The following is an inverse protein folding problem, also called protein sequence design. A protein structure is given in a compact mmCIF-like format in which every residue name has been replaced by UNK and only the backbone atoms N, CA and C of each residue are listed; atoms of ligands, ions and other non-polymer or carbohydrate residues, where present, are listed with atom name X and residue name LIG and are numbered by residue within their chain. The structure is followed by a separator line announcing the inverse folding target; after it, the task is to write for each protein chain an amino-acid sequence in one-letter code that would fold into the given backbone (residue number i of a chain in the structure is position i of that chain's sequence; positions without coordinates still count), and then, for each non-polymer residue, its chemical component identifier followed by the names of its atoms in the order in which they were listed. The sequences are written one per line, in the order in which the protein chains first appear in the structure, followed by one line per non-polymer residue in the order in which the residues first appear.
data_IF_400354251980
#
_entry.id   IF_400354251980
#
_cell.length_a   1.000
_cell.length_b   1.000
_cell.length_c   1.000
_cell.angle_alpha   90.00
_cell.angle_beta   90.00
_cell.angle_gamma   90.00
#
_symmetry.space_group_name_H-M   'P 1'
#
loop_
_entity.id
_entity.type
_entity.pdbx_description
1 polymer ?
#
# COMPACT_ATOMS: atom_id res chain seq x y z
N UNK A 1 -24.75 -1.79 -43.34
CA UNK A 1 -23.10 -1.72 -43.64
C UNK A 1 -22.44 -3.27 -43.15
N UNK A 2 -23.01 -4.00 -42.50
CA UNK A 2 -22.18 -5.37 -42.00
C UNK A 2 -22.94 -6.45 -42.63
N UNK A 3 -23.99 -6.52 -43.31
CA UNK A 3 -24.73 -7.36 -43.69
C UNK A 3 -24.26 -7.73 -45.59
N UNK A 4 -23.54 -6.80 -45.89
CA UNK A 4 -23.18 -6.58 -47.95
C UNK A 4 -21.62 -6.94 -47.92
N UNK A 5 -21.21 -7.24 -46.56
CA UNK A 5 -19.79 -7.62 -46.57
C UNK A 5 -19.86 -9.02 -46.01
N UNK A 6 -20.98 -9.65 -45.53
CA UNK A 6 -20.28 -11.10 -45.22
C UNK A 6 -21.07 -11.98 -46.94
N UNK A 7 -22.04 -11.14 -47.91
CA UNK A 7 -22.77 -11.65 -48.66
C UNK A 7 -21.37 -11.73 -49.98
N UNK A 8 -20.58 -10.56 -50.34
CA UNK A 8 -19.49 -10.74 -51.13
C UNK A 8 -18.37 -12.01 -50.73
N UNK A 9 -18.17 -11.97 -49.24
CA UNK A 9 -17.46 -12.84 -48.94
C UNK A 9 -18.30 -14.29 -48.84
N UNK A 10 -19.51 -14.61 -48.83
CA UNK A 10 -19.94 -15.81 -49.20
C UNK A 10 -19.67 -15.95 -51.33
N UNK A 11 -20.30 -15.64 -51.80
CA UNK A 11 -19.85 -15.41 -53.24
C UNK A 11 -18.57 -15.27 -53.45
N UNK A 12 -17.63 -14.96 -52.86
CA UNK A 12 -16.13 -15.48 -53.18
C UNK A 12 -15.88 -16.82 -53.00
N UNK A 13 -16.04 -17.49 -51.55
CA UNK A 13 -16.09 -19.05 -51.35
C UNK A 13 -16.70 -19.53 -52.33
N UNK A 14 -17.90 -19.48 -52.67
CA UNK A 14 -18.74 -20.35 -53.91
C UNK A 14 -18.07 -20.66 -55.44
N UNK A 15 -17.05 -19.00 -55.49
CA UNK A 15 -16.53 -19.25 -56.48
C UNK A 15 -15.11 -20.16 -56.76
N UNK A 16 -14.20 -20.23 -56.14
CA UNK A 16 -13.35 -20.34 -55.30
C UNK A 16 -13.80 -22.02 -55.16
N UNK A 17 -15.00 -22.52 -54.77
CA UNK A 17 -15.17 -23.59 -54.59
C UNK A 17 -15.69 -24.63 -55.94
N UNK A 18 -16.33 -23.88 -57.06
CA UNK A 18 -16.27 -23.96 -57.96
C UNK A 18 -15.14 -24.18 -59.08
N UNK A 19 -14.88 -23.42 -58.98
CA UNK A 19 -13.50 -23.33 -59.47
C UNK A 19 -12.13 -24.75 -59.19
N UNK A 20 -12.23 -25.18 -57.81
CA UNK A 20 -11.16 -26.29 -57.13
C UNK A 20 -12.54 -27.50 -57.90
N UNK A 21 -13.77 -27.95 -58.09
CA UNK A 21 -14.55 -28.67 -58.46
C UNK A 21 -14.60 -28.87 -60.08
N UNK A 22 -14.37 -27.81 -60.90
CA UNK A 22 -13.88 -27.91 -62.44
C UNK A 22 -12.81 -28.32 -62.59
N UNK A 23 -11.21 -28.01 -61.70
CA UNK A 23 -10.54 -28.64 -61.82
C UNK A 23 -10.07 -30.03 -61.35
N UNK A 24 -10.88 -30.54 -60.40
CA UNK A 24 -10.87 -31.62 -60.04
C UNK A 24 -11.23 -32.86 -60.91
N UNK A 25 -12.70 -32.49 -61.58
CA UNK A 25 -13.25 -32.65 -62.64
C UNK A 25 -12.49 -32.99 -63.95
N UNK A 26 -11.82 -32.20 -64.91
CA UNK A 26 -10.57 -31.76 -65.52
C UNK A 26 -9.35 -33.08 -65.22
N UNK A 27 -9.19 -33.22 -64.03
CA UNK A 27 -8.63 -33.86 -63.47
C UNK A 27 -8.37 -35.57 -63.63
N UNK A 28 -9.98 -35.60 -62.94
CA UNK A 28 -9.80 -36.62 -63.30
C UNK A 28 -10.47 -37.28 -64.93
N UNK A 29 -11.13 -36.39 -65.68
CA UNK A 29 -11.20 -36.71 -66.96
C UNK A 29 -9.69 -36.91 -67.81
N UNK A 30 -9.47 -36.39 -67.34
CA UNK A 30 -7.52 -36.79 -67.98
C UNK A 30 -6.72 -37.85 -67.57
N UNK A 31 -7.42 -38.39 -66.64
CA UNK A 31 -6.92 -39.81 -65.69
C UNK A 31 -7.74 -41.01 -66.71
N UNK A 32 -8.87 -40.60 -66.85
CA UNK A 32 -9.69 -41.87 -67.69
C UNK A 32 -8.95 -42.20 -69.06
N UNK A 33 -8.48 -40.65 -69.97
CA UNK A 33 -7.84 -41.24 -70.65
C UNK A 33 -6.53 -41.41 -71.45
N UNK A 34 -5.83 -41.61 -70.02
CA UNK A 34 -4.32 -42.27 -70.11
C UNK A 34 -4.54 -43.59 -70.17
N UNK A 35 -5.61 -44.11 -69.38
CA UNK A 35 -5.59 -45.91 -69.94
C UNK A 35 -6.01 -45.99 -71.04
N UNK A 36 -6.43 -45.65 -72.04
CA UNK A 36 -6.87 -45.77 -73.22
C UNK A 36 -6.05 -45.36 -74.53
N UNK A 37 -4.90 -44.86 -74.59
CA UNK A 37 -3.98 -44.57 -75.32
C UNK A 37 -2.59 -45.47 -75.18
N UNK A 38 -2.56 -46.25 -73.90
CA UNK A 38 -1.30 -47.28 -73.42
C UNK A 38 -1.35 -48.24 -74.26
N UNK A 39 -1.25 -48.52 -75.57
CA UNK A 39 -1.45 -49.86 -76.77
C UNK A 39 -1.56 -49.73 -77.55
N UNK A 40 -0.39 -48.36 -78.41
CA UNK A 40 0.27 -48.54 -79.70
C UNK A 40 0.73 -47.36 -80.41
N UNK A 41 2.17 -47.36 -79.41
CA UNK A 41 3.14 -46.04 -80.28
C UNK A 41 4.16 -46.90 -80.20
N UNK A 42 4.40 -47.98 -80.79
CA UNK A 42 6.01 -47.69 -81.46
C UNK A 42 6.24 -47.14 -82.78
N UNK A 43 7.14 -46.52 -83.15
CA UNK A 43 7.25 -46.37 -84.43
C UNK A 43 6.12 -44.95 -84.83
N UNK A 44 6.80 -43.72 -85.30
CA UNK A 44 7.85 -43.46 -86.26
C UNK A 44 8.63 -42.01 -85.07
N UNK A 45 9.86 -41.81 -84.99
CA UNK A 45 10.29 -40.20 -84.80
C UNK A 45 10.31 -39.58 -85.96
N UNK A 46 9.19 -38.24 -85.77
CA UNK A 46 9.19 -36.97 -86.81
C UNK A 46 9.02 -35.81 -85.93
N UNK A 47 10.30 -35.36 -85.79
CA UNK A 47 10.84 -34.20 -85.45
C UNK A 47 9.25 -32.61 -85.41
N UNK A 48 9.40 -31.86 -84.49
CA UNK A 48 8.97 -30.81 -83.57
C UNK A 48 9.20 -30.65 -82.72
N UNK A 49 10.87 -30.21 -82.75
CA UNK A 49 11.34 -29.97 -81.45
C UNK A 49 10.81 -28.23 -80.88
N UNK A 50 9.48 -28.09 -81.40
CA UNK A 50 9.23 -26.92 -80.55
C UNK A 50 8.11 -27.32 -79.56
N UNK A 51 7.07 -28.19 -79.65
CA UNK A 51 6.06 -28.59 -78.67
C UNK A 51 6.79 -29.71 -77.60
N UNK A 52 8.46 -30.30 -77.64
CA UNK A 52 8.36 -31.07 -76.67
C UNK A 52 9.19 -30.42 -75.67
N UNK A 53 9.74 -28.95 -75.87
CA UNK A 53 10.28 -28.10 -75.13
C UNK A 53 9.23 -26.93 -74.77
N UNK A 54 8.04 -26.55 -74.84
CA UNK A 54 7.25 -26.37 -74.69
C UNK A 54 6.20 -27.16 -73.10
N UNK A 55 6.34 -28.16 -73.46
CA UNK A 55 5.28 -29.00 -72.40
C UNK A 55 6.15 -29.19 -71.45
N UNK A 56 7.78 -29.66 -71.34
CA UNK A 56 8.52 -29.85 -70.62
C UNK A 56 9.01 -28.54 -69.70
N UNK A 57 8.94 -27.31 -70.19
CA UNK A 57 8.61 -25.66 -69.31
C UNK A 57 7.51 -25.83 -68.53
N UNK A 58 6.37 -25.99 -69.39
CA UNK A 58 4.97 -26.15 -68.35
C UNK A 58 5.13 -26.73 -67.15
N UNK A 59 5.02 -28.65 -67.60
CA UNK A 59 5.26 -29.26 -66.12
C UNK A 59 6.57 -28.55 -65.07
N UNK A 60 7.45 -27.78 -65.51
CA UNK A 60 8.03 -27.62 -64.35
C UNK A 60 7.95 -26.12 -63.43
N UNK A 61 7.51 -25.15 -64.10
CA UNK A 61 6.76 -23.91 -63.72
C UNK A 61 5.38 -24.77 -62.95
N UNK A 62 4.70 -25.78 -63.14
CA UNK A 62 3.51 -26.34 -62.51
C UNK A 62 4.00 -26.84 -61.22
N UNK A 63 5.33 -27.66 -61.64
CA UNK A 63 5.56 -27.91 -60.17
C UNK A 63 6.36 -27.54 -59.12
N UNK A 64 7.17 -26.32 -59.54
CA UNK A 64 7.37 -25.28 -58.86
C UNK A 64 6.20 -24.42 -58.08
N UNK A 65 5.10 -24.46 -58.94
CA UNK A 65 4.08 -23.70 -58.24
C UNK A 65 3.40 -24.63 -56.91
N UNK A 66 3.51 -25.83 -57.30
CA UNK A 66 2.75 -26.97 -56.11
C UNK A 66 3.78 -27.22 -55.45
N UNK A 67 5.18 -26.82 -55.23
CA UNK A 67 6.20 -26.66 -54.50
C UNK A 67 6.09 -25.64 -53.17
N UNK A 68 5.74 -24.55 -53.82
CA UNK A 68 5.05 -23.41 -53.46
C UNK A 68 4.01 -23.53 -52.87
N UNK A 69 2.63 -24.17 -52.74
CA UNK A 69 1.26 -24.14 -52.51
C UNK A 69 1.49 -25.43 -51.15
N UNK A 70 2.57 -26.11 -51.39
CA UNK A 70 2.71 -27.19 -50.39
C UNK A 70 3.54 -26.06 -48.89
N UNK A 71 4.17 -25.74 -49.27
CA UNK A 71 5.59 -24.84 -48.32
C UNK A 71 4.47 -23.53 -48.14
N UNK A 72 3.56 -23.18 -48.41
CA UNK A 72 2.63 -22.11 -48.28
C UNK A 72 1.86 -22.41 -47.29
N UNK A 73 1.50 -23.69 -47.32
CA UNK A 73 0.44 -24.63 -46.39
C UNK A 73 1.05 -24.96 -44.73
N UNK A 74 2.44 -25.43 -45.12
CA UNK A 74 3.07 -25.96 -44.00
C UNK A 74 3.43 -24.22 -42.84
N UNK A 75 3.69 -23.48 -43.62
CA UNK A 75 3.60 -21.76 -42.72
C UNK A 75 2.49 -21.44 -42.60
N UNK A 76 1.49 -22.09 -42.66
CA UNK A 76 0.06 -21.37 -42.44
C UNK A 76 -0.28 -22.50 -41.08
N UNK A 77 0.30 -23.45 -41.33
CA UNK A 77 -0.71 -24.34 -40.18
C UNK A 77 0.39 -23.95 -39.03
N UNK A 78 1.51 -23.85 -39.34
CA UNK A 78 2.44 -22.86 -38.18
C UNK A 78 1.94 -21.85 -37.57
N UNK A 79 1.90 -21.28 -38.16
CA UNK A 79 1.30 -19.57 -37.59
C UNK A 79 0.36 -19.74 -37.02
N UNK A 80 -0.66 -20.84 -37.17
CA UNK A 80 -2.00 -20.81 -36.89
C UNK A 80 -1.57 -21.37 -35.55
N UNK A 81 -0.47 -22.34 -35.10
CA UNK A 81 0.13 -22.87 -33.63
C UNK A 81 0.64 -21.96 -33.00
N UNK A 82 1.48 -21.15 -33.06
CA UNK A 82 1.56 -20.18 -32.78
C UNK A 82 0.65 -19.10 -32.67
N UNK A 83 -0.18 -18.72 -33.16
CA UNK A 83 -1.16 -17.64 -32.91
C UNK A 83 -2.17 -18.54 -31.51
N UNK A 84 -2.47 -19.66 -31.85
CA UNK A 84 -2.74 -20.31 -30.65
C UNK A 84 -2.27 -20.14 -29.13
N UNK A 85 -0.71 -20.58 -29.15
CA UNK A 85 -0.04 -20.41 -28.30
C UNK A 85 0.20 -19.02 -27.43
N UNK A 86 -0.01 -18.30 -28.61
CA UNK A 86 0.03 -16.65 -27.91
C UNK A 86 -1.25 -16.07 -27.28
N UNK A 87 -2.48 -17.01 -28.09
CA UNK A 87 -3.29 -16.71 -27.48
C UNK A 87 -3.73 -17.06 -25.73
N UNK A 88 -3.21 -17.96 -25.27
CA UNK A 88 -3.11 -18.72 -24.63
C UNK A 88 -2.29 -17.85 -23.35
N UNK A 89 -1.14 -17.03 -23.93
CA UNK A 89 -0.30 -16.53 -23.34
C UNK A 89 -1.04 -15.07 -22.95
N UNK A 90 -1.81 -14.45 -23.50
CA UNK A 90 -2.28 -13.09 -23.31
C UNK A 90 -3.55 -13.78 -22.62
N UNK A 91 -4.35 -14.14 -22.49
CA UNK A 91 -5.46 -15.16 -21.99
C UNK A 91 -4.98 -15.29 -20.19
N UNK A 92 -3.58 -15.38 -20.08
CA UNK A 92 -2.82 -15.79 -18.55
C UNK A 92 -2.73 -14.76 -18.47
N UNK A 93 -1.81 -13.64 -18.86
CA UNK A 93 -1.61 -12.26 -18.70
C UNK A 93 -2.61 -12.04 -18.30
N UNK A 94 -3.82 -11.53 -19.09
CA UNK A 94 -4.89 -10.52 -18.66
C UNK A 94 -4.92 -10.68 -17.83
N UNK A 95 -5.70 -12.41 -17.15
CA UNK A 95 -6.19 -12.67 -15.55
C UNK A 95 -4.81 -12.28 -14.80
N UNK A 96 -3.79 -12.40 -14.86
CA UNK A 96 -2.69 -12.07 -14.01
C UNK A 96 -2.63 -10.37 -13.96
N UNK A 97 -2.98 -9.40 -14.73
CA UNK A 97 -3.47 -8.12 -14.62
C UNK A 97 -4.38 -7.96 -13.42
N UNK A 98 -5.70 -8.63 -14.30
CA UNK A 98 -7.15 -8.05 -13.13
C UNK A 98 -6.56 -8.27 -11.78
N UNK A 99 -6.10 -9.67 -11.69
CA UNK A 99 -5.40 -10.23 -9.87
C UNK A 99 -4.42 -9.08 -9.31
N UNK A 100 -3.78 -8.57 -10.67
CA UNK A 100 -2.80 -7.21 -9.36
C UNK A 100 -3.60 -5.71 -9.50
N UNK A 101 -4.33 -5.90 -10.25
CA UNK A 101 -4.80 -4.62 -10.14
C UNK A 101 -5.69 -4.61 -9.06
N UNK A 102 -6.74 -6.06 -8.48
CA UNK A 102 -7.76 -5.98 -7.19
C UNK A 102 -6.11 -6.22 -6.60
N UNK A 103 -5.63 -6.47 -6.12
CA UNK A 103 -4.41 -6.59 -4.89
C UNK A 103 -4.03 -4.85 -4.94
N UNK A 104 -3.75 -4.44 -6.33
CA UNK A 104 -3.12 -2.79 -5.45
C UNK A 104 -4.73 -2.04 -5.12
N UNK A 105 -6.09 -2.73 -5.54
CA UNK A 105 -6.60 -1.59 -5.18
C UNK A 105 -7.09 -2.28 -3.89
N UNK A 106 -6.99 -3.60 -3.08
CA UNK A 106 -7.39 -3.83 -1.93
C UNK A 106 -5.86 -3.52 -0.92
N UNK A 107 -4.75 -3.18 -1.19
CA UNK A 107 -4.14 -2.54 -0.23
C UNK A 107 -3.98 -1.65 -0.28
N UNK A 108 -4.73 -0.58 -1.18
CA UNK A 108 -4.50 1.03 -1.46
C UNK A 108 -5.62 0.78 -0.07
N UNK A 109 -6.71 0.11 -0.22
CA UNK A 109 -7.85 0.48 0.86
C UNK A 109 -7.05 0.40 2.15
N UNK A 110 -6.21 -0.36 2.28
CA UNK A 110 -5.63 -0.88 3.91
C UNK A 110 -5.08 0.36 3.90
N UNK A 111 -4.23 0.85 3.33
CA UNK A 111 -3.38 1.64 3.36
C UNK A 111 -4.07 3.15 3.87
N UNK A 112 -5.33 3.38 3.04
CA UNK A 112 -6.39 4.77 3.64
C UNK A 112 -6.70 4.61 4.63
N UNK A 113 -7.44 3.47 5.14
CA UNK A 113 -7.59 3.10 6.48
C UNK A 113 -6.79 3.11 7.41
N UNK A 114 -5.48 2.75 7.43
CA UNK A 114 -4.44 3.25 7.89
C UNK A 114 -4.08 4.44 8.21
N UNK A 115 -4.03 4.98 7.22
CA UNK A 115 -3.81 6.68 7.46
C UNK A 115 -4.72 7.73 8.05
N UNK A 116 -5.84 7.04 8.17
CA UNK A 116 -7.01 7.23 8.53
C UNK A 116 -6.87 7.30 10.19
N UNK A 117 -6.41 6.02 10.80
CA UNK A 117 -6.47 5.53 12.20
C UNK A 117 -5.59 6.49 13.02
N UNK A 118 -4.22 6.40 12.21
CA UNK A 118 -2.70 7.30 12.76
C UNK A 118 -3.12 8.59 12.31
N UNK A 119 -3.84 9.23 11.80
CA UNK A 119 -4.83 10.97 11.78
C UNK A 119 -5.57 11.12 12.97
N UNK A 120 -6.25 10.19 13.81
CA UNK A 120 -7.70 10.15 14.58
C UNK A 120 -7.48 9.59 15.70
N UNK A 121 -5.65 9.06 15.75
CA UNK A 121 -5.14 8.52 17.30
C UNK A 121 -4.77 10.13 18.11
N UNK A 122 -5.75 10.26 19.06
CA UNK A 122 -5.25 11.88 19.91
C UNK A 122 -3.53 11.76 20.33
N UNK A 123 -2.89 12.60 19.36
CA UNK A 123 -1.68 13.14 20.19
C UNK A 123 -1.88 14.05 21.97
N UNK A 124 -1.34 13.07 22.57
CA UNK A 124 -1.23 13.73 24.00
C UNK A 124 0.42 13.55 24.50
N UNK A 125 0.60 14.76 24.72
CA UNK A 125 2.20 15.13 25.76
C UNK A 125 2.03 16.78 26.22
N UNK A 126 2.71 17.15 27.32
CA UNK A 126 2.83 18.50 27.92
C UNK A 126 3.57 18.08 28.34
N UNK A 127 4.45 19.58 28.75
CA UNK A 127 5.93 19.53 29.58
C UNK A 127 5.42 21.46 29.89
N UNK A 128 5.54 21.26 31.24
CA UNK A 128 4.96 22.63 31.79
C UNK A 128 5.82 23.01 33.04
N UNK A 129 6.40 24.35 33.44
CA UNK A 129 7.20 24.93 34.36
C UNK A 129 5.86 25.60 35.24
N UNK A 130 6.57 25.64 36.60
CA UNK A 130 5.68 26.26 37.57
C UNK A 130 4.97 27.45 37.71
N UNK A 131 6.07 28.54 37.73
CA UNK A 131 6.08 29.59 37.89
C UNK A 131 7.34 30.61 37.71
N UNK A 132 7.10 32.04 37.59
CA UNK A 132 7.90 32.67 38.16
C UNK A 132 7.97 33.60 39.81
N UNK A 133 6.88 33.30 40.30
CA UNK A 133 6.49 33.51 41.83
C UNK A 133 7.77 33.35 42.87
N UNK A 134 9.01 32.51 42.08
CA UNK A 134 9.73 31.86 43.14
C UNK A 134 9.21 31.14 44.62
N UNK A 135 9.48 31.57 45.49
CA UNK A 135 8.87 30.64 46.87
C UNK A 135 7.56 30.03 46.49
N UNK A 136 6.82 29.44 46.91
CA UNK A 136 5.05 28.91 47.14
C UNK A 136 5.35 28.30 48.37
N UNK A 137 4.44 28.70 49.12
CA UNK A 137 4.27 27.99 50.74
C UNK A 137 5.61 28.50 51.66
N UNK A 138 5.20 27.65 52.50
CA UNK A 138 4.37 27.26 53.56
C UNK A 138 3.12 27.69 53.49
N UNK A 139 2.51 26.85 53.51
CA UNK A 139 0.66 26.70 53.66
C UNK A 139 0.74 25.90 54.88
N UNK A 140 -0.48 26.26 55.16
CA UNK A 140 -1.38 25.39 56.67
C UNK A 140 -1.97 24.31 56.15
N UNK A 141 -2.53 24.15 54.41
CA UNK A 141 -3.54 23.42 54.16
C UNK A 141 -2.98 22.80 52.34
N UNK A 142 -2.84 21.40 52.34
CA UNK A 142 -2.47 21.33 50.39
C UNK A 142 -2.91 21.91 49.97
N UNK A 143 -2.12 22.29 49.16
CA UNK A 143 -2.51 23.08 47.87
C UNK A 143 -2.28 22.66 46.56
N UNK A 144 -3.09 22.47 45.11
CA UNK A 144 -2.63 22.08 43.85
C UNK A 144 -2.07 23.13 43.26
N UNK A 145 -0.97 22.26 42.91
CA UNK A 145 0.11 23.39 42.01
C UNK A 145 -0.14 23.62 40.61
N UNK A 146 -0.66 24.55 40.19
CA UNK A 146 -0.81 25.48 39.11
C UNK A 146 0.39 25.50 38.42
N UNK A 147 0.93 25.04 37.44
CA UNK A 147 1.64 25.18 36.11
C UNK A 147 1.69 26.02 35.34
N UNK A 148 1.97 27.24 34.95
CA UNK A 148 1.36 28.57 34.19
C UNK A 148 2.35 28.49 33.34
N UNK A 149 3.75 28.10 33.54
CA UNK A 149 4.67 28.08 31.94
C UNK A 149 4.26 27.26 31.18
N UNK A 150 3.95 27.65 30.11
CA UNK A 150 3.82 26.01 29.33
C UNK A 150 5.15 26.17 27.67
N UNK A 151 5.16 24.92 27.76
CA UNK A 151 6.14 24.70 27.23
C UNK A 151 5.67 23.51 26.09
N UNK A 152 5.18 22.80 26.48
CA UNK A 152 4.21 21.76 25.15
C UNK A 152 2.64 21.28 25.93
N UNK A 153 1.31 21.76 24.94
CA UNK A 153 0.32 20.63 25.64
C UNK A 153 -0.47 20.34 24.25
N UNK A 154 0.34 19.46 23.69
CA UNK A 154 -0.50 18.58 22.75
C UNK A 154 -1.47 18.12 23.26
N UNK A 155 -2.77 17.73 22.43
CA UNK A 155 -4.24 17.27 23.29
C UNK A 155 -4.80 18.56 23.76
N UNK A 156 -4.56 19.46 24.48
CA UNK A 156 -4.78 20.18 25.31
C UNK A 156 -5.27 19.85 26.68
N UNK A 157 -4.44 18.65 27.33
CA UNK A 157 -4.82 17.89 28.54
C UNK A 157 -4.56 17.99 29.60
N UNK A 158 -3.82 18.78 29.36
CA UNK A 158 -2.95 19.73 30.74
C UNK A 158 -3.86 21.56 31.27
N UNK A 159 -4.61 21.55 31.88
CA UNK A 159 -5.32 22.62 32.03
C UNK A 159 -4.39 23.86 32.89
N UNK A 160 -3.71 25.00 32.69
CA UNK A 160 -2.63 26.04 33.35
C UNK A 160 -3.61 26.55 34.81
N UNK A 161 -4.73 26.92 34.65
CA UNK A 161 -5.82 27.33 35.38
C UNK A 161 -6.20 26.89 36.83
N UNK A 162 -6.51 25.26 36.37
CA UNK A 162 -6.28 24.38 37.55
C UNK A 162 -5.25 23.28 38.10
N UNK A 163 -4.36 23.38 37.35
CA UNK A 163 -3.22 22.86 37.61
C UNK A 163 -3.43 21.49 37.59
N UNK A 164 -4.35 20.97 36.41
CA UNK A 164 -4.70 19.71 36.54
C UNK A 164 -4.32 19.28 35.02
N UNK A 165 -3.93 17.52 34.82
CA UNK A 165 -4.00 17.09 33.43
C UNK A 165 -5.55 15.93 33.43
N UNK A 166 -5.99 15.91 32.25
CA UNK A 166 -7.37 15.16 32.46
C UNK A 166 -7.31 14.33 30.96
N UNK A 167 -7.01 12.87 31.13
CA UNK A 167 -6.98 12.33 30.25
C UNK A 167 -8.41 11.75 29.21
N UNK A 168 -7.36 12.84 27.53
CA UNK A 168 -8.84 12.45 26.83
C UNK A 168 -9.32 11.58 26.27
N UNK A 169 -8.85 10.23 26.68
CA UNK A 169 -8.99 9.07 26.01
C UNK A 169 -8.31 7.89 27.00
N UNK A 170 -8.78 6.71 27.18
CA UNK A 170 -8.11 5.50 27.65
C UNK A 170 -7.02 4.73 27.08
N UNK A 171 -5.75 4.88 28.22
CA UNK A 171 -4.65 4.46 27.69
C UNK A 171 -3.50 4.61 28.85
N UNK A 172 -2.12 4.39 28.53
CA UNK A 172 -1.04 4.01 29.20
C UNK A 172 -0.25 5.42 28.72
N UNK A 173 -0.02 6.23 30.33
CA UNK A 173 0.37 7.42 30.27
C UNK A 173 1.39 7.57 31.22
N UNK A 174 2.61 7.92 30.92
CA UNK A 174 4.06 8.35 31.52
C UNK A 174 3.89 10.03 31.95
N UNK A 175 4.32 9.53 32.79
CA UNK A 175 4.20 11.35 34.14
C UNK A 175 5.27 11.21 35.05
N UNK A 176 5.98 12.74 34.53
CA UNK A 176 7.17 13.07 35.49
C UNK A 176 7.05 14.32 35.87
N UNK A 177 7.78 14.33 37.08
CA UNK A 177 8.06 15.93 37.55
C UNK A 177 9.58 16.01 38.27
N UNK A 178 9.98 16.80 38.65
CA UNK A 178 11.11 17.72 39.16
C UNK A 178 10.27 18.64 40.15
N UNK A 179 10.42 18.88 41.13
CA UNK A 179 10.09 19.26 42.07
C UNK A 179 11.54 20.31 42.66
N UNK A 180 11.74 21.62 42.64
CA UNK A 180 13.16 22.25 43.54
C UNK A 180 12.58 23.07 44.68
N UNK A 181 13.80 22.91 45.63
CA UNK A 181 13.76 24.11 46.44
C UNK A 181 15.05 24.76 46.44
N UNK A 182 14.73 25.94 47.03
CA UNK A 182 15.95 27.06 47.17
C UNK A 182 15.76 27.53 48.52
N UNK A 183 15.19 27.32 49.47
CA UNK A 183 14.66 27.27 50.80
C UNK A 183 15.10 26.22 52.23
N UNK A 184 16.59 26.67 52.56
CA UNK A 184 17.20 25.96 53.64
C UNK A 184 16.21 25.81 54.66
N UNK A 185 16.69 24.55 55.65
CA UNK A 185 16.01 24.27 56.69
C UNK A 185 14.88 24.49 56.80
N UNK A 186 14.08 23.53 55.21
CA UNK A 186 12.45 23.93 55.41
C UNK A 186 12.34 22.58 54.24
N UNK A 187 10.55 21.65 54.91
CA UNK A 187 10.37 20.70 54.13
C UNK A 187 9.83 21.09 52.69
N UNK A 188 10.51 20.46 51.48
CA UNK A 188 9.91 20.55 50.66
C UNK A 188 9.59 19.44 49.93
N UNK A 189 8.67 19.19 48.61
CA UNK A 189 7.87 18.40 48.58
C UNK A 189 6.84 18.16 47.19
N UNK A 190 6.39 17.15 46.99
CA UNK A 190 4.99 17.12 46.07
C UNK A 190 4.65 15.82 46.13
N UNK A 191 3.24 15.75 45.99
CA UNK A 191 2.07 14.67 46.27
C UNK A 191 1.61 14.48 44.44
N UNK A 192 1.81 13.36 43.99
CA UNK A 192 1.25 12.76 42.58
C UNK A 192 -0.35 12.31 43.29
N UNK A 193 -1.38 13.09 42.68
CA UNK A 193 -2.53 12.69 42.19
C UNK A 193 -3.02 12.29 41.55
N UNK A 194 -3.93 10.86 41.80
CA UNK A 194 -5.13 10.42 40.77
C UNK A 194 -6.18 10.24 41.27
N UNK A 195 -7.53 10.89 40.57
CA UNK A 195 -8.75 10.96 40.61
C UNK A 195 -8.87 11.16 42.23
N UNK A 196 -8.21 12.09 43.13
CA UNK A 196 -7.78 12.45 44.28
C UNK A 196 -7.48 11.62 45.37
N UNK A 197 -6.84 10.69 44.94
CA UNK A 197 -6.19 9.39 45.49
C UNK A 197 -4.84 9.81 45.82
N UNK A 198 -3.74 9.31 46.57
CA UNK A 198 -2.69 9.90 46.54
C UNK A 198 -2.23 8.81 46.16
N UNK A 199 -1.33 8.95 44.77
CA UNK A 199 -0.38 7.97 44.32
C UNK A 199 1.30 7.64 44.77
N UNK A 200 1.45 9.39 45.46
CA UNK A 200 3.03 8.54 45.61
C UNK A 200 2.94 10.34 46.56
N UNK A 201 4.16 10.48 47.62
CA UNK A 201 4.02 11.61 48.37
C UNK A 201 6.48 11.65 48.00
N UNK A 202 6.14 12.51 47.74
CA UNK A 202 7.48 12.80 47.11
C UNK A 202 7.74 14.33 47.98
N UNK A 203 9.17 13.90 49.58
CA UNK A 203 9.48 15.02 50.09
C UNK A 203 11.33 14.65 50.03
N UNK A 204 11.34 15.98 50.81
CA UNK A 204 13.01 15.85 51.33
C UNK A 204 13.06 17.22 52.39
N UNK A 205 14.05 17.10 53.17
CA UNK A 205 14.50 18.27 53.92
C UNK A 205 15.57 18.83 53.84
N UNK A 206 15.41 20.01 53.19
CA UNK A 206 16.64 20.38 52.37
C UNK A 206 17.51 21.04 53.81
N UNK A 207 18.39 20.60 54.26
CA UNK A 207 19.43 20.61 55.66
C UNK A 207 21.00 21.00 55.08
N UNK A 208 21.12 21.54 53.42
CA UNK A 208 22.00 21.61 52.83
C UNK A 208 21.73 23.27 52.69
N UNK A 209 23.47 23.85 52.53
CA UNK A 209 23.37 25.38 52.38
C UNK A 209 22.72 25.64 51.39
N UNK A 210 22.41 25.06 50.01
CA UNK A 210 21.94 25.21 48.63
C UNK A 210 21.11 24.56 48.40
N UNK A 211 20.58 23.99 47.01
CA UNK A 211 20.05 23.35 46.14
C UNK A 211 19.42 22.18 46.29
N UNK A 212 18.30 22.14 46.56
CA UNK A 212 17.75 20.41 46.66
C UNK A 212 16.11 20.56 45.59
N UNK A 213 16.18 19.09 44.99
CA UNK A 213 15.88 18.62 44.05
C UNK A 213 15.03 17.43 44.61
N UNK A 214 13.87 17.06 44.23
CA UNK A 214 13.40 15.96 43.95
C UNK A 214 12.42 15.49 42.61
N UNK A 215 12.89 13.88 42.10
CA UNK A 215 11.89 13.78 41.00
C UNK A 215 11.69 12.53 40.97
N UNK A 216 10.46 12.17 40.47
CA UNK A 216 9.95 10.87 40.38
C UNK A 216 9.12 10.64 38.86
N UNK A 217 8.82 9.49 38.75
CA UNK A 217 8.01 9.10 37.47
C UNK A 217 7.08 7.80 37.72
N UNK A 218 6.14 7.88 37.26
CA UNK A 218 5.13 6.85 37.23
C UNK A 218 4.66 6.49 35.93
N UNK A 219 4.29 5.47 35.43
CA UNK A 219 3.36 4.64 34.68
C UNK A 219 2.05 4.44 34.89
N UNK A 220 0.92 5.54 34.07
CA UNK A 220 -0.80 4.73 34.85
C UNK A 220 -1.41 4.25 33.57
N UNK A 221 -2.35 3.22 33.73
CA UNK A 221 -3.59 3.39 33.17
C UNK A 221 -4.33 4.20 33.69
N UNK A 222 -4.93 5.28 32.53
CA UNK A 222 -5.92 5.97 32.82
C UNK A 222 -7.37 5.74 32.20
N UNK A 223 -8.12 5.77 32.47
CA UNK A 223 -10.06 6.11 31.81
C UNK A 223 -9.90 7.00 31.36
N UNK A 224 -11.11 7.51 30.48
CA UNK A 224 -11.45 9.00 29.86
C UNK A 224 -12.00 9.66 31.02
N UNK A 225 -11.52 11.15 30.97
CA UNK A 225 -11.79 11.98 32.31
C UNK A 225 -11.16 11.85 33.77
N UNK A 226 -10.15 10.63 33.42
CA UNK A 226 -9.51 10.66 35.03
C UNK A 226 -8.66 11.56 34.88
N UNK A 227 -8.16 12.21 36.13
CA UNK A 227 -7.12 13.86 36.09
C UNK A 227 -5.82 13.13 36.94
N UNK A 228 -4.88 13.97 37.07
CA UNK A 228 -3.41 13.52 37.46
C UNK A 228 -3.22 15.38 37.57
N UNK A 229 -2.83 14.80 38.84
CA UNK A 229 -1.99 17.01 39.69
C UNK A 229 -1.39 16.37 39.97
N UNK A 230 -0.31 17.70 40.72
CA UNK A 230 0.71 17.51 41.58
C UNK A 230 0.17 18.50 42.78
N UNK A 231 0.34 17.76 44.15
CA UNK A 231 -0.09 19.03 45.01
C UNK A 231 0.90 19.04 45.82
N UNK A 232 1.23 20.54 46.74
CA UNK A 232 2.19 20.75 47.76
C UNK A 232 1.30 20.25 48.97
N UNK A 233 1.90 19.74 49.90
CA UNK A 233 2.03 19.23 51.29
C UNK A 233 1.57 20.27 52.00
N UNK A 234 0.88 20.66 52.89
CA UNK A 234 0.82 21.39 54.50
C UNK A 234 2.39 21.75 54.96
N UNK A 235 2.59 22.45 55.19
CA UNK A 235 3.92 23.23 55.91
C UNK A 235 5.56 22.99 54.82
N UNK A 236 4.96 22.58 53.74
CA UNK A 236 6.19 22.45 52.89
C UNK A 236 6.37 23.77 51.93
N UNK A 237 7.55 23.97 51.37
CA UNK A 237 7.79 25.09 50.14
C UNK A 237 8.19 24.20 48.88
N UNK A 238 7.87 24.91 47.63
CA UNK A 238 8.21 24.39 46.54
C UNK A 238 8.95 25.79 45.62
N UNK A 239 9.87 25.76 45.00
CA UNK A 239 10.33 26.87 44.11
C UNK A 239 10.48 26.79 43.30
N UNK A 240 10.14 27.81 41.71
CA UNK A 240 10.68 28.21 40.71
C UNK A 240 10.74 29.70 40.43
N UNK A 241 11.64 29.16 39.53
CA UNK A 241 11.66 31.30 38.83
C UNK A 241 12.00 31.01 37.16
N UNK A 242 13.09 32.37 36.33
CA UNK A 242 12.76 31.76 35.27
C UNK A 242 13.86 30.81 34.82
N UNK A 243 14.23 30.04 35.16
CA UNK A 243 15.28 29.05 35.04
C UNK A 243 14.26 27.44 34.71
N UNK A 244 13.15 27.63 35.07
CA UNK A 244 12.39 26.75 35.05
C UNK A 244 12.80 24.77 35.82
N UNK A 245 12.90 25.39 37.26
CA UNK A 245 13.82 24.27 37.27
C UNK A 245 12.53 22.93 38.00
N UNK A 246 11.20 23.65 38.39
CA UNK A 246 9.90 23.00 38.90
C UNK A 246 9.10 22.60 37.48
N UNK A 247 9.40 21.18 37.39
CA UNK A 247 8.44 20.90 36.08
C UNK A 247 7.58 19.69 36.24
N UNK A 248 6.72 19.72 35.66
CA UNK A 248 5.73 18.61 35.06
C UNK A 248 5.78 18.46 34.20
N UNK A 249 5.32 16.89 33.61
CA UNK A 249 5.34 16.65 32.03
C UNK A 249 4.45 15.44 32.08
N UNK A 250 4.13 14.94 30.72
CA UNK A 250 3.43 13.59 30.73
C UNK A 250 3.44 13.24 29.00
N UNK A 251 2.78 12.29 28.94
CA UNK A 251 2.68 11.85 27.62
C UNK A 251 1.79 10.76 27.54
N UNK A 252 0.95 10.29 26.36
CA UNK A 252 0.34 9.42 26.22
C UNK A 252 1.62 8.07 25.23
N UNK A 253 1.41 6.68 26.09
CA UNK A 253 2.21 5.84 25.62
C UNK A 253 1.59 5.46 24.46
N UNK A 254 0.41 4.73 24.37
CA UNK A 254 -0.43 4.23 23.63
C UNK A 254 -1.87 3.74 24.10
N UNK A 255 -3.30 4.16 23.12
CA UNK A 255 -4.27 4.20 23.42
C UNK A 255 -4.70 2.72 23.58
N UNK A 256 -5.66 2.17 24.44
CA UNK A 256 -6.21 0.80 24.68
C UNK A 256 -8.04 0.80 24.71
#
# INVERSE_FOLDING_TARGET
MKIQQNLLFFLEMETVRICVFLLLFLSQTWAETDELQMVDMKQDVGRDNSKCNITVNFWAELKELRDMVITSKSKIEKLEEEKSELLSRVTTNENKVALSDARLSASESETEELKRQITETPKVAFSVGLTDAREIGPFNTEITLKFSKVFTNFGQAYNTHTGVFTAPLRGVYYFRFTGFSSRTNHWFGVILNHNDKRVSLNQDYNDDVAYATISNGFVLELEKGDVVYLVLPSNHVIFDDSSNRTVFSGFLIFPL
#
